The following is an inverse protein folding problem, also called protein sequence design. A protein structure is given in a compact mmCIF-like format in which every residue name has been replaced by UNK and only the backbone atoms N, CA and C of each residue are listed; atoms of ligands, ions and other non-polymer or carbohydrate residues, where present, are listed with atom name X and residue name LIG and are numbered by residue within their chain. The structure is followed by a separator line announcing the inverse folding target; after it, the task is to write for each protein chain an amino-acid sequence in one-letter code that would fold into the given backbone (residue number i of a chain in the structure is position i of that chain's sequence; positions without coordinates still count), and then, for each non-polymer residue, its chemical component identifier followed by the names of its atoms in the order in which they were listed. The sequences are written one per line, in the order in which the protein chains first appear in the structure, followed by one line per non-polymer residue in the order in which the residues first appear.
data_IF_122854169900
#
_entry.id   IF_122854169900
#
_cell.length_a   1.000
_cell.length_b   1.000
_cell.length_c   1.000
_cell.angle_alpha   90.00
_cell.angle_beta   90.00
_cell.angle_gamma   90.00
#
_symmetry.space_group_name_H-M   'P 1'
#
loop_
_entity.id
_entity.type
_entity.pdbx_description
1 polymer ?
#
# COMPACT_ATOMS: atom_id res chain seq x y z
N UNK A 1 -5.05 -10.41 -9.86
CA UNK A 1 -3.53 -10.28 -9.85
C UNK A 1 -2.79 -10.99 -8.73
N UNK A 2 -1.79 -11.18 -9.03
CA UNK A 2 -1.03 -11.88 -7.67
C UNK A 2 -0.07 -11.24 -6.73
N UNK A 3 -0.64 -9.79 -6.66
CA UNK A 3 0.37 -8.72 -6.28
C UNK A 3 -0.48 -8.39 -5.72
N UNK A 4 -0.42 -7.06 -4.33
CA UNK A 4 -1.00 -6.45 -3.57
C UNK A 4 -1.24 -4.58 -4.13
N UNK A 5 -2.16 -4.47 -4.89
CA UNK A 5 -1.97 -2.92 -5.84
C UNK A 5 -1.59 -1.87 -5.16
N UNK A 6 -1.89 -1.84 -4.05
CA UNK A 6 -1.67 -0.85 -3.17
C UNK A 6 0.01 -0.69 -2.45
N UNK A 7 0.75 -1.83 -2.44
CA UNK A 7 1.72 -1.93 -1.78
C UNK A 7 2.75 -1.68 -3.38
N UNK A 8 2.19 -1.97 -4.33
CA UNK A 8 3.31 -1.77 -5.50
C UNK A 8 3.27 -0.27 -6.11
N UNK A 9 1.76 0.71 -5.73
CA UNK A 9 1.91 1.73 -6.35
C UNK A 9 2.51 2.57 -4.80
N UNK A 10 2.71 2.30 -3.96
CA UNK A 10 3.98 2.76 -2.94
C UNK A 10 5.36 2.54 -2.87
N UNK A 11 5.50 1.35 -3.75
CA UNK A 11 6.67 0.80 -3.89
C UNK A 11 7.16 1.77 -5.20
N UNK A 12 6.60 2.81 -6.31
CA UNK A 12 6.91 3.57 -6.90
C UNK A 12 7.02 4.91 -6.12
N UNK A 13 7.17 4.97 -4.96
CA UNK A 13 7.61 6.36 -4.68
C UNK A 13 9.03 6.78 -4.61
N UNK A 14 9.27 7.98 -5.06
CA UNK A 14 10.92 8.44 -5.47
C UNK A 14 11.10 9.65 -4.59
N UNK A 15 12.27 10.33 -4.14
CA UNK A 15 13.52 9.04 -3.95
C UNK A 15 12.81 8.08 -2.63
N UNK A 16 13.54 6.59 -2.99
CA UNK A 16 12.80 5.53 -2.39
C UNK A 16 13.06 5.79 -1.07
N UNK A 17 14.65 6.63 -0.86
CA UNK A 17 14.69 6.73 0.97
C UNK A 17 13.92 7.11 1.89
N UNK A 18 13.24 8.78 0.92
CA UNK A 18 12.39 9.52 1.70
C UNK A 18 10.94 8.40 1.82
N UNK A 19 10.50 7.78 0.39
CA UNK A 19 9.30 7.09 0.55
C UNK A 19 9.27 5.96 1.93
N UNK A 20 10.34 5.52 1.78
CA UNK A 20 10.24 4.12 3.26
C UNK A 20 10.16 5.23 4.54
N UNK A 21 11.41 6.22 4.58
CA UNK A 21 11.25 7.47 6.07
C UNK A 21 9.89 7.41 6.42
N UNK A 22 9.34 8.09 5.10
CA UNK A 22 7.74 8.78 5.78
C UNK A 22 6.58 7.16 5.45
N UNK A 23 7.12 6.10 4.67
CA UNK A 23 5.99 5.06 5.31
C UNK A 23 6.19 4.70 6.81
N UNK A 24 7.46 4.54 7.13
CA UNK A 24 7.85 4.09 8.67
C UNK A 24 7.37 5.00 9.53
N UNK A 25 7.48 6.94 8.93
CA UNK A 25 6.79 7.65 10.35
C UNK A 25 4.93 7.42 10.43
N UNK A 26 4.84 6.70 9.11
CA UNK A 26 3.06 6.87 9.04
C UNK A 26 3.17 5.08 10.04
N UNK A 27 3.86 4.30 9.71
CA UNK A 27 3.18 3.14 10.85
C UNK A 27 3.88 3.56 12.25
N UNK A 28 4.74 4.23 12.40
CA UNK A 28 5.08 4.64 13.71
C UNK A 28 4.29 5.42 14.62
N UNK A 29 3.39 6.50 13.64
CA UNK A 29 2.71 8.08 13.99
C UNK A 29 1.61 7.22 14.28
N UNK A 30 0.83 6.66 13.55
CA UNK A 30 -0.37 5.89 13.15
C UNK A 30 -1.39 6.74 12.93
N UNK A 31 -1.44 7.87 11.94
CA UNK A 31 -2.30 9.05 12.15
C UNK A 31 -3.63 8.38 12.29
N UNK A 32 -3.79 7.57 11.62
CA UNK A 32 -5.71 6.98 10.88
C UNK A 32 -6.13 6.28 12.61
N UNK A 33 -5.10 6.09 13.75
CA UNK A 33 -5.96 6.19 14.81
C UNK A 33 -6.17 7.69 15.41
N UNK A 34 -5.93 8.90 14.90
CA UNK A 34 -6.08 10.16 14.82
C UNK A 34 -7.61 10.62 14.53
N UNK A 35 -8.28 10.02 13.37
CA UNK A 35 -9.18 10.18 12.42
C UNK A 35 -10.69 9.66 13.84
N UNK A 36 -11.50 10.53 13.35
CA UNK A 36 -13.01 10.53 14.10
C UNK A 36 -13.80 9.48 13.51
N UNK A 37 -14.79 9.03 14.14
CA UNK A 37 -15.78 7.86 14.18
C UNK A 37 -15.23 6.39 13.54
N UNK A 38 -16.19 6.34 12.56
CA UNK A 38 -16.03 4.85 11.90
C UNK A 38 -14.61 4.96 10.77
N UNK A 39 -13.74 6.14 10.59
CA UNK A 39 -13.01 6.10 10.04
C UNK A 39 -11.50 5.82 10.96
N UNK A 40 -11.65 5.86 12.10
CA UNK A 40 -10.85 5.36 13.20
C UNK A 40 -10.35 4.50 12.68
N UNK A 41 -8.52 3.82 13.48
CA UNK A 41 -8.07 2.55 12.88
C UNK A 41 -7.80 2.15 11.81
N UNK A 42 -7.59 0.38 11.90
CA UNK A 42 -6.74 -0.11 10.84
C UNK A 42 -7.43 0.11 8.73
N UNK A 43 -8.71 0.65 9.16
CA UNK A 43 -9.66 0.41 7.97
C UNK A 43 -9.22 2.06 6.92
N UNK A 44 -8.41 2.75 8.00
CA UNK A 44 -8.38 3.96 6.79
C UNK A 44 -6.82 3.67 6.96
N UNK A 45 -6.07 3.05 7.63
CA UNK A 45 -4.54 2.93 7.21
C UNK A 45 -3.95 3.21 5.94
N UNK A 46 -4.16 2.27 5.32
CA UNK A 46 -3.96 1.85 3.09
C UNK A 46 -4.41 3.53 3.05
N UNK A 47 -5.66 3.97 3.21
CA UNK A 47 -5.90 5.19 2.44
C UNK A 47 -5.19 6.52 2.95
N UNK A 48 -4.43 6.75 3.77
CA UNK A 48 -3.92 7.35 4.43
C UNK A 48 -2.53 7.33 3.93
N UNK A 49 -2.01 5.94 4.04
CA UNK A 49 -0.45 5.88 3.83
C UNK A 49 -0.89 6.14 2.13
N UNK A 50 -1.71 5.98 1.15
CA UNK A 50 -1.62 6.26 0.04
C UNK A 50 -2.20 7.91 -0.55
N UNK A 51 -2.80 8.74 0.43
CA UNK A 51 -2.85 9.96 0.23
C UNK A 51 -2.15 10.85 0.33
N UNK A 52 -1.22 10.77 2.06
CA UNK A 52 0.02 10.96 2.31
C UNK A 52 0.84 11.23 1.15
N UNK A 53 1.39 9.81 0.88
CA UNK A 53 2.36 9.44 -0.21
C UNK A 53 2.13 10.17 -1.47
N UNK A 54 0.93 10.16 -2.21
CA UNK A 54 0.71 11.12 -3.33
C UNK A 54 0.75 12.91 -2.85
N UNK A 55 0.15 13.21 -1.75
CA UNK A 55 0.44 14.61 -1.65
C UNK A 55 1.83 14.90 -1.41
N UNK A 56 2.89 14.26 -1.17
CA UNK A 56 4.34 14.39 -0.86
C UNK A 56 4.91 13.70 -1.80
N UNK A 57 4.45 13.18 -2.70
CA UNK A 57 5.25 12.53 -4.09
C UNK A 57 4.45 12.56 -5.11
N UNK A 58 3.98 13.80 -5.61
CA UNK A 58 2.81 13.80 -6.60
C UNK A 58 2.92 13.37 -7.80
N UNK A 59 4.67 12.80 -8.41
CA UNK A 59 5.16 12.36 -9.55
C UNK A 59 4.49 10.95 -9.54
N UNK A 60 4.23 10.33 -8.33
CA UNK A 60 4.03 9.07 -8.39
C UNK A 60 2.72 8.76 -9.18
N UNK A 61 1.66 9.72 -9.42
CA UNK A 61 0.54 9.42 -10.11
C UNK A 61 1.03 9.62 -11.93
N UNK A 62 2.00 9.95 -11.95
CA UNK A 62 2.84 9.80 -13.50
C UNK A 62 3.33 9.17 -13.64
N UNK A 63 4.20 8.19 -12.91
CA UNK A 63 5.12 7.27 -13.28
C UNK A 63 4.46 6.14 -12.91
N UNK A 64 3.36 5.87 -12.60
CA UNK A 64 2.01 5.07 -11.86
C UNK A 64 1.84 3.73 -13.37
N UNK A 65 0.89 4.77 -14.63
CA UNK A 65 0.45 4.19 -15.54
C UNK A 65 1.76 3.00 -16.09
N UNK A 66 2.63 3.48 -15.91
CA UNK A 66 3.87 2.69 -16.83
C UNK A 66 4.32 1.46 -15.58
N UNK A 67 4.29 1.77 -14.51
CA UNK A 67 4.27 0.46 -13.58
C UNK A 67 3.28 -0.44 -14.02
N UNK A 68 2.28 -0.05 -13.72
CA UNK A 68 0.60 -0.52 -13.52
C UNK A 68 0.96 -2.00 -15.20
N UNK A 69 1.39 -1.29 -15.78
CA UNK A 69 1.35 -2.00 -17.27
C UNK A 69 2.50 -3.24 -17.07
N UNK A 70 3.39 -2.79 -16.51
CA UNK A 70 4.26 -3.80 -16.58
C UNK A 70 4.07 -4.73 -15.40
N UNK A 71 3.20 -4.41 -14.75
CA UNK A 71 2.41 -5.45 -13.51
C UNK A 71 1.64 -6.19 -14.04
N UNK A 72 0.61 -5.76 -14.84
CA UNK A 72 -0.39 -6.80 -15.15
C UNK A 72 0.56 -7.63 -16.07
N UNK A 73 1.02 -7.52 -17.09
CA UNK A 73 1.80 -8.37 -18.21
C UNK A 73 2.65 -9.06 -16.90
N UNK A 74 3.24 -9.00 -15.75
CA UNK A 74 4.87 -9.78 -14.99
C UNK A 74 3.40 -10.61 -14.32
N UNK A 75 2.36 -10.16 -13.62
CA UNK A 75 1.41 -10.54 -12.61
C UNK A 75 0.00 -10.86 -12.90
N UNK A 76 -0.07 -11.15 -14.16
CA UNK A 76 -1.64 -11.53 -14.35
C UNK A 76 -1.43 -12.77 -13.57
N UNK A 77 -3.15 -13.81 -13.22
CA UNK A 77 -3.13 -14.35 -13.07
C UNK A 77 -3.92 -15.64 -14.38
N UNK A 78 -2.47 -15.84 -15.08
CA UNK A 78 -2.91 -16.48 -16.34
C UNK A 78 -4.10 -17.54 -16.65
N UNK A 79 -4.29 -18.36 -15.76
CA UNK A 79 -5.19 -19.54 -15.51
C UNK A 79 -6.67 -19.27 -15.31
N UNK A 80 -6.52 -17.89 -14.63
CA UNK A 80 -7.63 -17.23 -14.09
C UNK A 80 -8.14 -16.78 -15.64
N UNK A 81 -7.10 -16.01 -16.28
CA UNK A 81 -7.65 -15.61 -17.74
C UNK A 81 -8.18 -15.97 -18.64
N UNK A 82 -7.35 -17.69 -18.67
CA UNK A 82 -7.66 -18.20 -19.80
C UNK A 82 -9.06 -18.84 -19.72
N UNK A 83 -9.32 -19.52 -18.55
CA UNK A 83 -10.57 -19.98 -17.86
C UNK A 83 -11.69 -18.71 -17.94
N UNK A 84 -11.79 -17.29 -17.81
CA UNK A 84 -13.01 -16.66 -18.17
C UNK A 84 -12.85 -15.82 -19.49
N UNK A 85 -11.45 -15.95 -20.93
CA UNK A 85 -11.40 -16.01 -21.91
C UNK A 85 -12.33 -16.87 -22.29
N UNK A 86 -12.70 -18.08 -22.09
CA UNK A 86 -13.49 -19.24 -22.47
C UNK A 86 -14.95 -18.93 -22.62
N UNK A 87 -15.54 -17.97 -21.65
CA UNK A 87 -16.58 -17.55 -21.35
C UNK A 87 -17.14 -16.04 -22.08
N UNK A 88 -17.22 -15.58 -23.30
CA UNK A 88 -17.21 -14.24 -23.66
C UNK A 88 -18.09 -13.63 -23.69
N UNK A 89 -19.78 -14.13 -22.96
CA UNK A 89 -20.47 -13.58 -22.78
C UNK A 89 -20.44 -13.26 -21.22
N UNK A 90 -19.98 -13.62 -20.45
CA UNK A 90 -20.11 -13.41 -19.49
C UNK A 90 -19.54 -12.01 -18.65
N UNK A 91 -20.79 -11.04 -17.99
CA UNK A 91 -19.91 -9.86 -18.00
C UNK A 91 -19.30 -10.32 -16.06
N UNK A 92 -18.20 -9.45 -16.71
CA UNK A 92 -16.90 -9.76 -15.64
C UNK A 92 -16.64 -8.59 -15.05
N UNK A 93 -16.94 -8.05 -13.29
CA UNK A 93 -16.40 -7.48 -12.65
C UNK A 93 -15.50 -7.24 -11.08
N UNK A 94 -14.02 -6.62 -11.65
CA UNK A 94 -13.27 -6.55 -10.61
C UNK A 94 -13.77 -5.82 -9.79
N UNK A 95 -13.61 -6.44 -8.36
CA UNK A 95 -14.08 -5.55 -6.98
C UNK A 95 -12.78 -5.58 -6.17
N UNK A 96 -12.53 -4.76 -5.89
CA UNK A 96 -11.22 -4.63 -4.56
C UNK A 96 -11.77 -3.63 -4.06
N UNK A 97 -10.85 -3.27 -2.34
CA UNK A 97 -10.75 -2.30 -1.39
C UNK A 97 -9.76 -1.47 -1.53
N UNK A 98 -8.55 -1.80 -2.80
CA UNK A 98 -8.02 -0.57 -3.17
C UNK A 98 -8.64 0.70 -4.27
N UNK A 99 -7.69 1.57 -4.97
CA UNK A 99 -8.31 2.87 -5.24
C UNK A 99 -8.14 2.55 -6.65
N UNK A 100 -9.61 3.57 -7.11
CA UNK A 100 -10.16 3.33 -8.54
C UNK A 100 -8.35 3.74 -9.30
N UNK A 101 -8.15 4.86 -9.00
CA UNK A 101 -6.81 5.81 -9.38
C UNK A 101 -5.71 4.48 -9.63
N UNK A 102 -5.42 3.66 -8.87
CA UNK A 102 -4.19 2.97 -8.85
C UNK A 102 -4.90 2.05 -9.84
N UNK A 103 -5.88 1.19 -9.26
CA UNK A 103 -6.66 -0.08 -9.87
C UNK A 103 -6.29 -0.39 -11.20
N UNK A 104 -7.06 1.07 -11.64
CA UNK A 104 -8.04 0.79 -13.11
C UNK A 104 -6.31 1.13 -14.34
N UNK A 105 -5.55 1.48 -14.13
CA UNK A 105 -4.34 1.39 -14.66
C UNK A 105 -3.73 0.23 -15.61
N UNK A 106 -4.25 -1.10 -13.71
CA UNK A 106 -3.50 -2.29 -14.01
C UNK A 106 -4.45 -2.96 -15.46
N UNK A 107 -5.61 -2.67 -14.57
CA UNK A 107 -6.83 -3.60 -16.00
C UNK A 107 -7.42 -3.25 -16.94
N UNK A 108 -6.94 -1.97 -17.26
CA UNK A 108 -6.66 -1.89 -18.76
C UNK A 108 -5.53 -2.13 -19.45
N UNK A 109 -4.48 -2.95 -18.71
CA UNK A 109 -3.77 -3.81 -19.25
C UNK A 109 -3.82 -5.46 -19.11
N UNK A 110 -4.53 -5.74 -18.49
CA UNK A 110 -4.84 -7.26 -18.33
C UNK A 110 -5.79 -7.62 -19.85
N UNK A 111 -5.41 -9.16 -20.32
CA UNK A 111 -5.79 -9.46 -21.31
C UNK A 111 -7.08 -10.10 -21.03
N UNK A 112 -8.06 -9.24 -20.31
CA UNK A 112 -9.57 -9.70 -20.10
C UNK A 112 -10.23 -8.46 -20.43
N UNK A 113 -11.35 -8.77 -20.80
CA UNK A 113 -12.59 -8.26 -21.47
C UNK A 113 -13.87 -8.18 -19.71
N UNK A 114 -13.27 -6.98 -19.28
CA UNK A 114 -13.95 -6.75 -17.95
C UNK A 114 -14.72 -5.73 -18.04
N UNK A 115 -15.99 -6.06 -17.51
CA UNK A 115 -17.06 -5.02 -17.90
C UNK A 115 -17.15 -3.59 -16.89
N UNK A 116 -16.53 -3.87 -15.52
CA UNK A 116 -16.76 -2.55 -14.86
C UNK A 116 -15.23 -3.00 -13.83
N UNK A 117 -14.96 -1.99 -12.94
CA UNK A 117 -14.42 -2.11 -11.39
C UNK A 117 -15.16 -1.70 -10.45
N UNK A 118 -14.98 -2.30 -9.74
CA UNK A 118 -15.74 -1.89 -8.09
C UNK A 118 -14.38 -1.40 -7.49
N UNK A 119 -14.26 -0.32 -7.06
CA UNK A 119 -12.67 0.13 -6.22
C UNK A 119 -13.09 1.03 -5.35
N UNK A 120 -12.51 1.65 -4.39
CA UNK A 120 -12.63 2.87 -3.44
C UNK A 120 -12.54 4.09 -4.42
N UNK A 121 -13.25 5.10 -4.10
CA UNK A 121 -12.66 6.30 -4.81
C UNK A 121 -11.46 6.97 -4.19
N UNK A 122 -10.31 7.73 -4.71
CA UNK A 122 -9.27 7.69 -4.32
C UNK A 122 -9.10 8.72 -3.14
N UNK A 123 -9.62 9.81 -3.17
CA UNK A 123 -10.08 10.80 -2.44
C UNK A 123 -10.84 10.45 -0.96
N UNK A 124 -11.95 9.73 -1.33
CA UNK A 124 -12.87 9.32 -0.16
C UNK A 124 -12.37 7.99 0.01
N UNK A 125 -11.27 7.17 -0.09
CA UNK A 125 -11.62 5.32 0.24
C UNK A 125 -11.41 5.30 1.56
N UNK A 126 -11.31 6.40 2.55
CA UNK A 126 -11.35 5.73 3.87
C UNK A 126 -13.28 5.64 4.40
N UNK A 127 -14.12 6.23 3.36
CA UNK A 127 -15.48 6.24 3.49
C UNK A 127 -15.83 4.75 2.70
N UNK A 128 -15.40 4.76 1.69
CA UNK A 128 -15.80 3.81 1.06
C UNK A 128 -15.70 2.37 1.85
N UNK A 129 -14.07 2.22 2.46
CA UNK A 129 -13.41 1.20 2.98
C UNK A 129 -14.22 0.63 3.99
N UNK A 130 -14.84 1.73 4.71
CA UNK A 130 -16.03 0.98 6.09
C UNK A 130 -16.95 0.31 5.61
N UNK A 131 -17.75 0.86 4.24
CA UNK A 131 -18.47 0.24 3.75
C UNK A 131 -18.21 -1.56 3.66
N UNK A 132 -17.09 -1.64 3.68
CA UNK A 132 -16.74 -3.01 3.29
C UNK A 132 -16.91 -3.54 1.60
N UNK A 133 -16.45 -4.48 1.14
CA UNK A 133 -16.46 -4.90 -0.15
C UNK A 133 -17.99 -5.39 -0.61
N UNK A 134 -18.72 -6.45 -0.14
CA UNK A 134 -20.06 -6.51 0.03
C UNK A 134 -21.21 -5.31 -0.35
N UNK A 135 -21.09 -4.23 0.29
CA UNK A 135 -21.58 -2.96 -0.20
C UNK A 135 -21.43 -2.31 -1.25
N UNK A 136 -20.21 -2.37 -1.88
CA UNK A 136 -19.82 -1.74 -2.99
C UNK A 136 -20.47 -2.22 -3.61
N UNK A 137 -20.08 -3.74 -3.97
CA UNK A 137 -20.75 -4.04 -4.92
C UNK A 137 -22.67 -4.55 -5.08
N UNK A 138 -22.67 -4.26 -3.50
CA UNK A 138 -24.56 -4.20 -4.17
C UNK A 138 -24.81 -2.99 -4.58
N UNK A 139 -24.52 -1.96 -3.87
CA UNK A 139 -24.76 -0.18 -4.44
C UNK A 139 -24.37 -0.21 -6.11
N UNK A 140 -23.37 -1.17 -6.77
CA UNK A 140 -23.30 -0.87 -8.00
C UNK A 140 -24.15 -2.30 -9.09
N UNK A 141 -23.98 -3.07 -8.44
CA UNK A 141 -24.80 -4.59 -8.96
C UNK A 141 -26.09 -4.77 -8.92
N UNK A 142 -26.53 -4.25 -7.43
CA UNK A 142 -27.61 -4.30 -7.26
C UNK A 142 -27.93 -5.95 -6.44
N UNK A 143 -28.49 -6.56 -5.32
CA UNK A 143 -28.22 -7.72 -4.76
C UNK A 143 -29.15 -8.48 -5.66
N UNK A 144 -30.30 -8.49 -6.22
CA UNK A 144 -30.04 -9.83 -7.63
C UNK A 144 -29.22 -10.43 -8.20
N UNK A 145 -28.35 -9.55 -8.99
CA UNK A 145 -27.37 -9.61 -9.55
C UNK A 145 -26.41 -10.31 -8.34
N UNK A 146 -26.09 -9.64 -7.37
CA UNK A 146 -24.85 -10.14 -6.99
C UNK A 146 -25.28 -11.84 -6.12
N UNK A 147 -26.93 -12.06 -6.04
CA UNK A 147 -27.24 -13.17 -5.72
C UNK A 147 -27.20 -14.76 -6.79
N UNK A 148 -26.99 -14.07 -7.61
CA UNK A 148 -26.91 -14.50 -9.23
C UNK A 148 -25.32 -14.83 -9.55
N UNK A 149 -24.71 -14.11 -8.66
CA UNK A 149 -23.12 -14.08 -9.32
C UNK A 149 -22.40 -15.95 -8.86
N UNK A 150 -21.01 -15.27 -9.24
CA UNK A 150 -20.15 -16.39 -9.00
C UNK A 150 -18.87 -15.34 -8.34
N UNK A 151 -18.19 -15.57 -7.00
CA UNK A 151 -17.78 -14.45 -6.20
C UNK A 151 -15.96 -15.62 -6.01
N UNK A 152 -15.15 -15.12 -7.08
CA UNK A 152 -13.98 -15.61 -6.78
C UNK A 152 -12.69 -14.30 -5.95
N UNK A 153 -11.69 -15.16 -5.44
CA UNK A 153 -11.28 -14.32 -4.14
C UNK A 153 -10.20 -15.34 -3.11
N UNK A 154 -9.41 -14.40 -2.86
CA UNK A 154 -8.41 -14.68 -1.92
C UNK A 154 -8.38 -14.76 -0.52
N UNK A 155 -9.35 -13.93 -0.09
CA UNK A 155 -9.18 -13.28 1.10
C UNK A 155 -10.66 -13.77 1.61
N UNK A 156 -10.36 -14.26 3.14
CA UNK A 156 -11.49 -14.44 3.81
C UNK A 156 -12.64 -13.34 4.41
N UNK A 157 -11.74 -11.97 4.56
CA UNK A 157 -12.47 -10.91 4.91
C UNK A 157 -13.62 -10.47 3.73
N UNK A 158 -13.20 -11.06 2.38
CA UNK A 158 -14.88 -11.37 1.84
C UNK A 158 -15.67 -12.28 2.04
N UNK A 159 -15.41 -12.72 3.61
CA UNK A 159 -16.81 -13.74 3.54
C UNK A 159 -18.35 -13.56 3.50
N UNK A 160 -18.70 -12.32 3.85
CA UNK A 160 -19.69 -11.40 3.46
C UNK A 160 -20.26 -11.55 2.17
N UNK A 161 -19.35 -11.16 1.16
CA UNK A 161 -19.47 -11.18 -0.31
C UNK A 161 -19.97 -12.75 -0.98
N UNK A 162 -18.83 -13.76 0.03
CA UNK A 162 -19.07 -14.79 -0.23
C UNK A 162 -20.25 -15.93 0.25
N UNK A 163 -20.80 -15.03 1.09
CA UNK A 163 -22.37 -15.63 1.91
C UNK A 163 -22.99 -15.02 0.49
N UNK A 164 -23.14 -14.31 0.14
CA UNK A 164 -24.24 -13.54 -0.42
C UNK A 164 -24.82 -14.33 -2.48
N UNK A 165 -23.42 -14.60 -2.57
CA UNK A 165 -23.79 -15.30 -4.38
C UNK A 165 -23.83 -16.56 -4.08
N UNK A 166 -24.70 -16.53 -5.31
CA UNK A 166 -24.73 -18.14 -5.76
C UNK A 166 -23.99 -19.67 -6.05
N UNK A 167 -22.57 -18.91 -6.17
CA UNK A 167 -21.55 -19.78 -6.53
C UNK A 167 -20.01 -18.85 -5.43
N UNK A 168 -20.17 -19.51 -4.43
CA UNK A 168 -18.32 -18.65 -3.65
C UNK A 168 -17.56 -19.75 -4.26
N UNK A 169 -15.94 -19.24 -4.52
CA UNK A 169 -15.24 -19.74 -5.00
C UNK A 169 -13.80 -18.98 -3.94
N UNK A 170 -13.15 -19.37 -2.82
CA UNK A 170 -12.00 -19.03 -2.14
C UNK A 170 -11.36 -19.68 -2.29
N UNK A 171 -10.19 -19.37 -2.89
CA UNK A 171 -8.69 -20.39 -3.59
C UNK A 171 -7.59 -19.24 -2.91
N UNK A 172 -6.28 -20.40 -2.84
CA UNK A 172 -5.30 -19.86 -2.37
C UNK A 172 -4.67 -19.92 -3.79
N UNK A 173 -3.71 -18.68 -4.05
CA UNK A 173 -2.69 -19.12 -5.59
C UNK A 173 -1.36 -19.25 -5.17
N UNK A 174 -0.89 -20.12 -5.40
CA UNK A 174 0.85 -20.37 -4.89
C UNK A 174 1.22 -19.16 -5.71
N UNK A 175 1.10 -19.00 -6.37
CA UNK A 175 2.14 -17.88 -6.39
C UNK A 175 1.66 -16.24 -6.20
N UNK A 176 0.90 -15.93 -5.62
CA UNK A 176 0.46 -15.18 -5.04
C UNK A 176 1.15 -14.72 -3.59
N UNK A 177 2.02 -13.49 -3.72
CA UNK A 177 2.95 -12.65 -2.83
C UNK A 177 2.65 -11.13 -2.67
N UNK A 178 2.57 -11.19 -1.40
CA UNK A 178 3.04 -9.73 -0.59
C UNK A 178 4.19 -9.51 0.06
N UNK A 179 4.96 -8.98 -0.84
CA UNK A 179 5.67 -7.64 -0.91
C UNK A 179 5.63 -6.45 -0.25
N UNK A 180 6.01 -6.10 1.03
CA UNK A 180 5.53 -4.69 1.62
C UNK A 180 6.58 -3.69 0.61
N UNK A 181 5.80 -2.09 0.15
CA UNK A 181 6.33 -1.59 -0.02
C UNK A 181 7.37 -0.74 -0.07
N UNK A 182 8.41 -0.76 -0.55
CA UNK A 182 10.03 0.09 -0.33
C UNK A 182 10.64 -0.97 0.22
N UNK A 183 10.33 -2.40 0.27
CA UNK A 183 11.31 -3.14 1.08
C UNK A 183 12.52 -3.64 0.28
N UNK A 184 13.19 -3.21 -0.44
CA UNK A 184 14.25 -3.27 -1.29
C UNK A 184 15.10 -1.61 -1.01
N UNK A 185 14.49 -0.74 -0.72
CA UNK A 185 15.07 0.91 -0.84
C UNK A 185 16.07 0.57 0.61
N UNK A 186 17.48 1.38 0.25
CA UNK A 186 18.29 0.97 1.12
C UNK A 186 18.16 2.42 2.21
N UNK A 187 17.83 2.01 3.45
CA UNK A 187 17.55 3.41 4.21
C UNK A 187 19.25 3.14 5.08
N UNK A 188 19.76 4.38 5.25
CA UNK A 188 21.31 4.36 5.59
C UNK A 188 21.17 4.01 7.07
N UNK A 189 22.38 3.54 7.85
CA UNK A 189 22.37 3.08 9.24
C UNK A 189 21.43 1.95 9.38
N UNK A 190 20.06 1.84 9.02
CA UNK A 190 19.05 0.47 9.26
C UNK A 190 19.92 -0.91 8.48
N UNK A 191 20.36 -1.02 7.58
CA UNK A 191 21.56 -2.20 7.51
C UNK A 191 22.44 -2.70 8.76
N UNK A 192 22.73 -1.15 9.39
CA UNK A 192 24.12 -1.49 10.08
C UNK A 192 23.65 -1.84 10.86
N UNK A 193 22.40 -1.68 11.75
CA UNK A 193 21.64 -2.05 12.49
C UNK A 193 21.01 -3.71 12.69
N UNK A 194 20.26 -3.88 11.42
CA UNK A 194 19.80 -5.36 10.99
C UNK A 194 20.78 -6.00 10.85
N UNK A 195 21.85 -5.60 10.11
CA UNK A 195 22.85 -6.69 9.50
C UNK A 195 24.06 -6.69 10.30
N UNK A 196 24.20 -5.69 10.39
CA UNK A 196 25.85 -5.73 11.33
C UNK A 196 25.90 -5.49 12.67
N UNK A 197 25.00 -5.08 13.37
CA UNK A 197 25.11 -5.06 14.91
C UNK A 197 23.78 -5.32 15.38
N UNK A 198 22.99 -6.30 15.03
CA UNK A 198 22.01 -6.58 15.60
C UNK A 198 21.09 -6.30 16.96
N UNK A 199 20.37 -5.69 17.19
CA UNK A 199 20.30 -5.21 18.82
C UNK A 199 21.06 -4.37 19.48
N UNK A 200 22.03 -3.92 19.06
CA UNK A 200 22.96 -2.80 19.94
C UNK A 200 22.57 -1.73 19.63
N UNK A 201 21.33 -1.42 19.21
CA UNK A 201 20.68 0.36 18.69
C UNK A 201 21.80 1.10 18.38
N UNK A 202 22.63 0.75 17.33
CA UNK A 202 23.98 1.30 17.17
C UNK A 202 24.14 2.49 16.38
N UNK A 203 22.95 2.90 15.97
CA UNK A 203 22.56 4.36 15.80
C UNK A 203 22.29 5.24 17.14
N UNK A 204 20.94 4.69 17.62
CA UNK A 204 20.60 5.75 18.86
C UNK A 204 21.67 5.90 19.69
N UNK A 205 22.73 4.63 20.29
CA UNK A 205 23.85 4.95 21.42
C UNK A 205 25.18 5.68 20.80
N UNK A 206 25.66 4.62 19.84
CA UNK A 206 26.77 4.78 19.46
C UNK A 206 26.79 6.18 18.50
N UNK A 207 26.25 6.36 17.19
CA UNK A 207 25.98 7.39 16.41
C UNK A 207 25.38 8.53 17.00
N UNK A 208 24.07 8.55 17.61
CA UNK A 208 23.57 9.93 18.18
C UNK A 208 24.35 10.51 19.58
N UNK A 209 24.56 9.23 20.73
CA UNK A 209 24.76 8.86 22.28
C UNK A 209 26.65 9.35 21.84
N UNK A 210 27.37 8.83 21.20
CA UNK A 210 28.98 8.58 21.20
C UNK A 210 29.35 9.34 20.35
N UNK A 211 29.23 9.61 18.99
CA UNK A 211 29.72 10.11 17.95
C UNK A 211 29.48 11.65 17.90
N UNK A 212 27.74 11.81 17.74
CA UNK A 212 27.46 13.29 17.48
C UNK A 212 27.77 14.32 19.22
N UNK A 213 27.58 13.68 20.21
CA UNK A 213 28.09 14.54 21.38
C UNK A 213 29.50 14.66 21.40
N UNK A 214 30.36 13.53 21.25
CA UNK A 214 31.75 14.07 20.64
C UNK A 214 32.23 15.28 19.90
N UNK A 215 31.33 14.90 18.85
CA UNK A 215 31.40 16.20 17.60
C UNK A 215 30.82 17.55 17.96
N UNK A 216 29.87 17.71 18.62
CA UNK A 216 29.38 18.77 19.82
C UNK A 216 30.28 19.43 20.37
N UNK A 217 31.07 18.60 21.23
CA UNK A 217 32.28 19.05 21.73
C UNK A 217 33.50 19.70 21.26
N UNK A 218 34.06 18.64 20.27
CA UNK A 218 35.36 18.83 19.45
C UNK A 218 35.17 20.16 18.53
N UNK A 219 33.69 20.59 17.62
CA UNK A 219 33.55 22.05 17.50
C UNK A 219 32.84 22.94 18.27
N UNK A 220 32.50 22.62 19.38
CA UNK A 220 32.17 23.91 19.88
C UNK A 220 33.33 24.22 20.91
N UNK A 221 34.50 23.24 21.10
CA UNK A 221 35.68 24.11 21.80
C UNK A 221 36.90 24.57 20.76
N UNK A 222 36.38 24.04 19.38
CA UNK A 222 37.46 25.61 18.34
C UNK A 222 36.07 26.82 18.02
N UNK A 223 34.99 26.56 18.18
CA UNK A 223 33.87 28.15 18.63
C UNK A 223 34.30 28.98 19.40
N UNK A 224 34.48 30.37 18.90
CA UNK A 224 34.60 31.38 19.76
C UNK A 224 33.28 31.44 20.52
N UNK A 225 32.67 31.23 20.82
CA UNK A 225 31.22 30.84 21.86
C UNK A 225 30.95 29.51 21.95
N UNK A 226 31.53 28.72 22.75
CA UNK A 226 31.74 27.22 22.60
C UNK A 226 30.34 27.19 23.46
N UNK A 227 29.69 28.29 24.69
CA UNK A 227 28.48 27.17 25.05
C UNK A 227 27.56 27.79 24.11
N UNK A 228 27.47 28.80 22.98
CA UNK A 228 26.55 29.07 22.38
C UNK A 228 26.45 28.29 20.96
N UNK A 229 27.42 27.93 20.69
CA UNK A 229 27.58 26.61 19.34
C UNK A 229 27.35 25.52 19.98
N UNK A 230 27.26 24.70 21.24
CA UNK A 230 27.25 23.50 21.67
C UNK A 230 25.49 24.20 21.70
N UNK A 231 24.65 24.92 22.30
CA UNK A 231 23.60 25.02 22.61
C UNK A 231 22.54 24.93 21.54
N UNK A 232 23.24 25.07 20.45
CA UNK A 232 23.03 25.56 18.61
C UNK A 232 22.97 23.84 17.82
N UNK A 233 23.55 22.65 18.59
CA UNK A 233 24.03 21.92 17.99
C UNK A 233 22.96 21.06 18.38
N UNK A 234 23.09 20.67 20.10
CA UNK A 234 21.77 19.86 20.82
C UNK A 234 20.01 19.97 20.27
#
# INVERSE_FOLDING_TARGET
MLRNSTEEYLNTLQPQVLGALLLLGLDVLKPWNWLPGSLKGEVSRDWLRVIIATLLFPWTLLFWPERAKKLAQAYKNSQLIEMLAQKPKARVFIVTLGFNRIVNPIIQHLPLEVSGAIACRFWQGGVDRVQAKYQLVVNVLGQEEVAQAIAITDSTNDNPLLAAVAKPCLLTWPLAQYIPALSSAYIPFFYLERIKRPGERYFLRVILGDDWLVLILATSWLSHQPGLHAGMML
#
